data_IF_237002313830
#
_entry.id   IF_237002313830
#
_cell.length_a   1.000
_cell.length_b   1.000
_cell.length_c   1.000
_cell.angle_alpha   90.00
_cell.angle_beta   90.00
_cell.angle_gamma   90.00
#
_symmetry.space_group_name_H-M   'P 1'
#
loop_
_entity.id
_entity.type
_entity.pdbx_description
1 polymer ?
#
# COMPACT_ATOMS: atom_id res chain seq x y z
N UNK A 1 -15.52 -20.42 -14.05
CA UNK A 1 -14.81 -18.93 -13.15
C UNK A 1 -13.39 -19.09 -13.30
N UNK A 2 -13.03 -17.58 -13.77
CA UNK A 2 -11.72 -16.80 -14.15
C UNK A 2 -10.58 -17.31 -12.72
N UNK A 3 -9.81 -18.66 -12.18
CA UNK A 3 -9.13 -18.30 -11.44
C UNK A 3 -7.44 -17.71 -11.77
N UNK A 4 -7.56 -16.40 -11.84
CA UNK A 4 -6.58 -15.53 -11.55
C UNK A 4 -5.54 -15.54 -10.49
N UNK A 5 -4.19 -16.08 -10.33
CA UNK A 5 -3.09 -15.67 -9.44
C UNK A 5 -3.29 -13.85 -9.16
N UNK A 6 -3.37 -13.81 -7.80
CA UNK A 6 -3.56 -12.40 -7.47
C UNK A 6 -2.15 -12.31 -5.80
N UNK A 7 -1.64 -11.05 -6.34
CA UNK A 7 -0.41 -10.77 -5.38
C UNK A 7 -1.14 -9.79 -4.83
N UNK A 8 -1.17 -9.56 -3.52
CA UNK A 8 -1.08 -8.39 -2.61
C UNK A 8 -0.08 -7.29 -2.54
N UNK A 9 0.16 -6.32 -2.84
CA UNK A 9 1.24 -5.65 -2.54
C UNK A 9 0.96 -4.43 -1.48
N UNK A 10 1.17 -4.04 -0.17
CA UNK A 10 0.97 -3.01 0.24
C UNK A 10 2.22 -1.60 -0.01
N UNK A 11 1.79 -0.71 -0.20
CA UNK A 11 2.13 0.37 -0.38
C UNK A 11 2.07 1.50 0.90
N UNK A 12 2.26 1.49 1.84
CA UNK A 12 2.24 2.11 2.87
C UNK A 12 2.47 3.61 2.41
N UNK A 13 2.48 4.37 1.99
CA UNK A 13 3.22 5.69 2.06
C UNK A 13 1.91 6.80 2.57
N UNK A 14 2.87 7.44 3.42
CA UNK A 14 2.33 8.69 4.26
C UNK A 14 2.99 10.06 3.59
N UNK A 15 3.47 10.38 2.66
CA UNK A 15 4.33 11.17 1.90
C UNK A 15 3.54 11.43 1.18
N UNK A 16 2.24 12.01 0.75
CA UNK A 16 1.66 13.04 -0.18
C UNK A 16 0.88 13.45 -0.31
N UNK A 17 -0.50 13.88 0.05
CA UNK A 17 -1.26 14.92 -0.72
C UNK A 17 -1.77 15.85 0.79
N UNK A 18 -1.01 15.84 1.76
CA UNK A 18 -1.23 16.66 2.76
C UNK A 18 -2.25 16.06 3.75
N UNK A 19 -2.69 14.75 3.62
CA UNK A 19 -3.39 13.38 4.05
C UNK A 19 -2.38 12.42 5.24
N UNK A 20 -2.40 12.53 6.54
CA UNK A 20 -2.23 11.59 7.35
C UNK A 20 -2.87 10.44 7.56
N UNK A 21 -1.67 9.25 8.36
CA UNK A 21 -2.92 8.20 8.41
C UNK A 21 -3.20 7.18 6.89
N UNK A 22 -2.50 7.40 5.83
CA UNK A 22 -3.10 6.67 5.07
C UNK A 22 -2.22 5.39 4.54
N UNK A 23 -1.08 5.36 5.71
CA UNK A 23 0.34 4.67 5.46
C UNK A 23 -0.69 3.39 6.26
N UNK A 24 -1.34 3.44 7.13
CA UNK A 24 -2.31 2.47 7.71
C UNK A 24 -3.51 1.67 6.73
N UNK A 25 -3.55 2.16 5.22
CA UNK A 25 -4.59 1.94 4.86
C UNK A 25 -4.45 0.09 4.26
N UNK A 26 -2.94 -0.54 3.62
CA UNK A 26 -2.64 -1.44 3.42
C UNK A 26 -3.06 -2.34 4.79
N UNK A 27 -3.39 -2.33 5.95
CA UNK A 27 -3.34 -2.98 7.03
C UNK A 27 -4.64 -2.93 7.28
N UNK A 28 -5.17 -1.93 6.91
CA UNK A 28 -6.70 -1.66 7.70
C UNK A 28 -7.41 -2.95 6.33
N UNK A 29 -6.78 -2.81 4.61
CA UNK A 29 -7.38 -3.58 4.21
C UNK A 29 -7.36 -5.38 4.45
N UNK A 30 -6.43 -5.91 5.11
CA UNK A 30 -6.10 -6.82 5.70
C UNK A 30 -6.88 -6.94 6.84
N UNK A 31 -7.19 -6.40 7.78
CA UNK A 31 -8.07 -6.36 9.25
C UNK A 31 -9.32 -6.77 8.36
N UNK A 32 -9.24 -6.47 7.23
CA UNK A 32 -10.93 -6.34 6.89
C UNK A 32 -11.36 -7.69 5.80
N UNK A 33 -10.32 -8.11 5.90
CA UNK A 33 -10.38 -10.35 5.46
C UNK A 33 -10.36 -9.87 3.76
N UNK A 34 -9.65 -9.40 3.21
CA UNK A 34 -9.29 -8.85 1.60
C UNK A 34 -8.74 -10.29 0.86
N UNK A 35 -7.70 -10.93 1.54
CA UNK A 35 -7.34 -11.93 1.30
C UNK A 35 -8.75 -12.88 1.02
N UNK A 36 -8.88 -13.37 2.17
CA UNK A 36 -9.59 -14.51 2.40
C UNK A 36 -11.35 -14.60 1.58
N UNK A 37 -11.93 -12.93 1.39
CA UNK A 37 -12.44 -12.92 0.54
C UNK A 37 -12.30 -13.40 -1.37
N UNK A 38 -11.63 -12.93 -1.63
CA UNK A 38 -10.53 -13.00 -2.78
C UNK A 38 -10.57 -14.66 -2.80
N UNK A 39 -9.81 -15.37 -1.87
CA UNK A 39 -10.01 -16.75 -2.03
C UNK A 39 -10.97 -17.57 -2.02
N UNK A 40 -12.39 -16.60 -1.45
CA UNK A 40 -13.28 -17.30 -1.05
C UNK A 40 -14.23 -17.14 -2.87
N UNK A 41 -13.52 -15.93 -3.48
CA UNK A 41 -14.20 -15.98 -5.32
C UNK A 41 -13.34 -17.14 -6.18
N UNK A 42 -13.01 -17.57 -5.24
CA UNK A 42 -11.87 -19.03 -6.20
C UNK A 42 -10.76 -18.76 -6.54
N UNK A 43 -9.92 -17.25 -6.06
CA UNK A 43 -9.02 -17.04 -6.69
C UNK A 43 -7.47 -17.48 -5.97
N UNK A 44 -6.40 -17.91 -6.48
CA UNK A 44 -5.14 -18.30 -5.51
C UNK A 44 -4.42 -16.95 -5.38
N UNK A 45 -4.49 -16.24 -3.81
CA UNK A 45 -3.84 -15.50 -3.64
C UNK A 45 -2.01 -15.34 -2.80
N UNK A 46 -1.74 -14.45 -3.19
CA UNK A 46 -0.46 -14.55 -2.41
C UNK A 46 -0.03 -13.30 -1.90
N UNK A 47 0.01 -12.97 -0.25
CA UNK A 47 0.26 -11.45 0.29
C UNK A 47 1.68 -11.31 0.09
N UNK A 48 2.16 -10.82 -0.71
CA UNK A 48 3.85 -10.66 -0.48
C UNK A 48 4.26 -9.13 0.27
N UNK A 49 3.43 -8.67 1.15
CA UNK A 49 3.27 -7.66 2.52
C UNK A 49 3.32 -6.16 2.19
N UNK A 50 4.37 -5.64 2.70
CA UNK A 50 4.49 -3.92 2.47
C UNK A 50 6.15 -3.59 1.81
N UNK A 51 6.09 -2.93 0.55
CA UNK A 51 7.07 -2.52 0.57
C UNK A 51 7.74 -1.58 1.74
N UNK A 52 9.00 -1.44 1.56
CA UNK A 52 9.80 -0.82 2.82
C UNK A 52 9.60 0.86 2.14
N UNK A 53 8.54 1.49 3.35
CA UNK A 53 8.92 3.13 3.11
C UNK A 53 9.15 3.16 4.58
N UNK A 54 9.60 4.92 4.16
CA UNK A 54 10.29 5.55 5.22
C UNK A 54 8.81 5.49 6.19
N UNK A 55 9.70 5.69 7.87
CA UNK A 55 8.36 6.30 8.52
C UNK A 55 8.52 7.83 8.21
N UNK A 56 6.93 8.83 7.98
CA UNK A 56 7.34 10.18 8.11
C UNK A 56 8.02 11.00 9.33
N UNK A 57 7.57 10.29 10.73
CA UNK A 57 8.62 10.97 11.94
C UNK A 57 10.02 10.56 11.67
N UNK A 58 10.58 9.79 10.75
CA UNK A 58 11.86 9.73 10.73
C UNK A 58 12.51 10.68 9.43
N UNK A 59 11.71 10.12 8.51
CA UNK A 59 11.78 10.68 7.38
C UNK A 59 12.87 11.97 7.06
N UNK A 60 13.45 12.35 7.08
CA UNK A 60 14.60 13.57 6.84
C UNK A 60 14.12 14.58 5.95
N UNK A 61 13.43 15.32 5.76
CA UNK A 61 12.97 16.63 4.71
C UNK A 61 14.03 16.86 3.80
N UNK A 62 14.83 16.07 2.89
CA UNK A 62 15.89 16.06 2.18
C UNK A 62 15.26 17.07 0.93
N UNK A 63 14.52 17.56 0.80
CA UNK A 63 13.74 18.61 -0.84
C UNK A 63 12.53 19.62 -0.10
N UNK A 64 12.62 20.61 -0.01
CA UNK A 64 11.51 21.17 0.23
C UNK A 64 10.39 21.55 -1.00
N UNK A 65 10.77 21.20 -1.89
CA UNK A 65 10.19 21.95 -3.71
C UNK A 65 9.52 20.66 -4.26
N UNK A 66 10.08 19.32 -3.46
CA UNK A 66 9.51 18.11 -4.39
C UNK A 66 8.47 17.74 -4.35
N UNK A 67 7.15 18.32 -3.54
CA UNK A 67 6.17 18.31 -3.54
C UNK A 67 5.49 18.21 -5.01
N UNK A 68 5.90 18.89 -5.78
CA UNK A 68 5.61 18.55 -7.67
C UNK A 68 6.91 17.68 -7.85
N UNK A 69 6.81 16.66 -8.72
CA UNK A 69 7.90 16.68 -9.46
C UNK A 69 7.20 16.65 -11.06
N UNK A 70 8.33 16.36 -11.75
CA UNK A 70 7.99 16.87 -13.37
C UNK A 70 7.31 15.41 -13.58
N UNK A 71 5.98 15.53 -14.33
CA UNK A 71 6.06 13.98 -14.98
C UNK A 71 6.94 13.15 -15.98
N UNK A 72 7.20 12.13 -15.59
CA UNK A 72 7.87 10.81 -16.14
C UNK A 72 6.85 10.79 -17.17
#
# INVERSE_FOLDING_TARGET
MNRRPISLLGAPLDLGAARRGVDMGPSALRYAELEEHLIRLGHDVTDLGNVAAELPEVASVRDRSARYLPAI
#
